data_IF_606056886790
#
_entry.id   IF_606056886790
#
_cell.length_a   1.000
_cell.length_b   1.000
_cell.length_c   1.000
_cell.angle_alpha   90.00
_cell.angle_beta   90.00
_cell.angle_gamma   90.00
#
_symmetry.space_group_name_H-M   'P 1'
#
loop_
_entity.id
_entity.type
_entity.pdbx_description
1 polymer ?
#
# COMPACT_ATOMS: atom_id res chain seq x y z
N UNK A 1 2.76 -10.64 0.65
CA UNK A 1 3.82 -9.68 0.03
C UNK A 1 5.28 -9.56 -0.01
N UNK A 2 6.25 -10.07 -1.26
CA UNK A 2 7.75 -9.95 -1.58
C UNK A 2 7.50 -8.87 -1.35
N UNK A 3 8.92 -8.63 -0.75
CA UNK A 3 9.54 -7.31 -0.90
C UNK A 3 11.21 -7.18 -1.58
N UNK A 4 11.89 -6.94 -1.97
CA UNK A 4 13.30 -6.61 -2.78
C UNK A 4 13.49 -5.51 -2.03
N UNK A 5 14.47 -5.32 -1.24
CA UNK A 5 15.41 -4.03 -1.11
C UNK A 5 17.09 -4.54 -1.75
N UNK A 6 17.39 -3.69 -1.80
CA UNK A 6 18.87 -3.14 -2.70
C UNK A 6 20.19 -4.50 -1.73
N UNK A 7 19.54 -4.76 -0.85
CA UNK A 7 19.97 -5.68 0.31
C UNK A 7 19.71 -7.04 0.81
N UNK A 8 18.35 -7.34 0.02
CA UNK A 8 18.34 -8.72 0.28
C UNK A 8 16.39 -8.90 0.15
N UNK A 9 15.64 -9.89 0.53
CA UNK A 9 14.15 -10.12 0.55
C UNK A 9 13.40 -10.50 1.77
N UNK A 10 12.49 -9.98 1.69
CA UNK A 10 11.56 -10.04 3.27
C UNK A 10 10.24 -10.33 2.50
N UNK A 11 9.54 -11.36 3.36
CA UNK A 11 8.62 -11.97 3.39
C UNK A 11 7.49 -11.24 4.50
N UNK A 12 6.72 -10.21 3.94
CA UNK A 12 5.98 -9.77 5.01
C UNK A 12 4.32 -10.35 4.56
N UNK A 13 3.47 -10.77 5.75
CA UNK A 13 2.10 -11.40 5.96
C UNK A 13 1.27 -10.59 6.95
N UNK A 14 0.47 -10.03 6.72
CA UNK A 14 -0.47 -9.44 7.29
C UNK A 14 -1.81 -9.81 7.13
N UNK A 15 -2.34 -10.33 8.42
CA UNK A 15 -4.09 -10.88 8.61
C UNK A 15 -4.71 -9.50 9.10
N UNK A 16 -5.90 -9.77 7.97
CA UNK A 16 -6.87 -8.73 7.57
C UNK A 16 -7.87 -9.26 8.86
N UNK A 17 -8.48 -8.66 10.37
CA UNK A 17 -9.44 -8.61 11.05
C UNK A 17 -10.82 -8.51 10.58
N UNK A 18 -10.82 -7.20 9.49
CA UNK A 18 -12.19 -6.96 8.95
C UNK A 18 -11.80 -6.49 7.37
N UNK A 19 -12.31 -6.63 6.59
CA UNK A 19 -12.48 -6.11 5.22
C UNK A 19 -11.45 -6.89 4.17
N UNK A 20 -11.56 -6.26 3.19
CA UNK A 20 -10.53 -6.91 2.39
C UNK A 20 -9.55 -5.83 1.79
N UNK A 21 -8.58 -6.04 1.29
CA UNK A 21 -7.31 -5.47 0.63
C UNK A 21 -7.62 -5.48 -0.96
N UNK A 22 -6.88 -4.38 -1.34
CA UNK A 22 -7.08 -4.20 -2.95
C UNK A 22 -5.69 -4.23 -3.44
N UNK A 23 -5.01 -5.31 -3.87
CA UNK A 23 -4.05 -5.37 -4.17
C UNK A 23 -4.41 -4.40 -5.48
N UNK A 24 -2.94 -3.87 -6.30
CA UNK A 24 -2.58 -3.40 -7.46
C UNK A 24 -2.68 -4.54 -8.57
N UNK A 25 -3.14 -4.55 -9.55
CA UNK A 25 -3.14 -5.43 -10.49
C UNK A 25 -1.50 -5.61 -11.15
N UNK A 26 -0.52 -6.37 -10.84
CA UNK A 26 0.77 -6.85 -11.20
C UNK A 26 0.77 -6.70 -12.70
N UNK A 27 0.99 -6.03 -14.15
CA UNK A 27 1.18 -6.40 -15.63
C UNK A 27 2.39 -7.16 -15.70
N UNK A 28 3.34 -6.65 -14.87
CA UNK A 28 4.61 -7.69 -15.18
C UNK A 28 5.00 -8.66 -14.12
N UNK A 29 3.63 -8.99 -13.20
CA UNK A 29 4.69 -9.63 -11.68
C UNK A 29 5.02 -9.51 -10.84
N UNK A 30 5.08 -7.93 -10.99
CA UNK A 30 5.66 -6.90 -10.14
C UNK A 30 5.55 -5.69 -9.68
N UNK A 31 4.94 -4.79 -8.33
CA UNK A 31 4.65 -3.33 -8.66
C UNK A 31 5.81 -3.15 -7.72
N UNK A 32 6.04 -1.40 -8.22
CA UNK A 32 6.87 -0.59 -7.43
C UNK A 32 6.12 0.18 -7.01
N UNK A 33 6.37 0.26 -5.09
CA UNK A 33 5.61 0.96 -4.11
C UNK A 33 6.42 2.02 -3.57
N UNK A 34 5.83 3.31 -3.65
CA UNK A 34 6.53 4.36 -2.56
C UNK A 34 6.58 4.27 -0.86
N UNK A 35 7.59 4.47 -0.18
CA UNK A 35 6.91 4.11 1.20
C UNK A 35 5.82 4.53 1.94
N UNK A 36 4.86 5.67 1.02
CA UNK A 36 3.61 6.33 1.57
C UNK A 36 2.89 4.99 0.95
N UNK A 37 2.59 4.65 0.36
CA UNK A 37 1.75 3.20 -0.86
C UNK A 37 1.94 2.69 -0.06
N UNK A 38 3.33 1.83 0.42
CA UNK A 38 3.18 0.92 1.17
C UNK A 38 2.51 0.99 2.62
N UNK A 39 2.51 1.91 3.28
CA UNK A 39 2.42 2.69 4.81
C UNK A 39 0.40 2.36 4.22
N UNK A 40 -0.10 3.16 3.00
CA UNK A 40 -1.44 3.14 3.05
C UNK A 40 -2.25 1.65 2.73
N UNK A 41 -1.81 0.75 2.16
CA UNK A 41 -1.69 -0.64 1.92
C UNK A 41 -1.79 -1.43 3.27
N UNK A 42 -0.61 -0.85 3.90
CA UNK A 42 -0.64 -1.74 5.62
C UNK A 42 -1.68 -1.16 6.58
N UNK A 43 -1.83 0.26 6.60
CA UNK A 43 -3.29 0.78 7.19
C UNK A 43 -4.30 0.16 6.77
N UNK A 44 -4.69 -0.30 5.47
CA UNK A 44 -6.02 -0.73 4.51
C UNK A 44 -6.81 0.23 4.37
N UNK A 45 -5.70 1.61 3.96
CA UNK A 45 -6.79 2.48 3.02
C UNK A 45 -6.61 2.64 1.66
N UNK A 46 -7.66 2.27 0.83
CA UNK A 46 -7.74 2.03 -0.46
C UNK A 46 -6.92 3.54 -1.28
N UNK A 47 -5.60 3.02 -1.19
CA UNK A 47 -4.40 3.48 -2.30
C UNK A 47 -4.88 4.17 -3.41
N UNK A 48 -5.69 3.65 -4.20
CA UNK A 48 -6.27 4.20 -5.83
C UNK A 48 -7.31 5.75 -5.51
N UNK A 49 -8.00 5.74 -4.18
CA UNK A 49 -8.44 7.15 -3.72
C UNK A 49 -8.42 7.48 -2.59
N UNK A 50 -7.22 8.08 -2.56
CA UNK A 50 -6.69 8.64 -1.07
C UNK A 50 -7.80 9.60 -0.92
N UNK A 51 -8.79 9.91 0.55
CA UNK A 51 -9.32 10.85 0.54
C UNK A 51 -8.03 11.56 1.53
N UNK A 52 -8.61 12.69 1.47
CA UNK A 52 -7.89 13.62 2.16
C UNK A 52 -8.44 13.75 3.65
N UNK A 53 -7.74 13.37 4.46
CA UNK A 53 -8.76 13.76 5.80
C UNK A 53 -8.73 14.98 6.20
N UNK A 54 -7.61 15.91 6.01
CA UNK A 54 -7.91 17.81 5.73
C UNK A 54 -8.29 18.19 4.64
N UNK A 55 -9.02 19.12 4.40
CA UNK A 55 -9.60 20.33 3.17
C UNK A 55 -8.33 21.06 3.25
N UNK A 56 -7.96 21.53 1.92
CA UNK A 56 -6.89 22.83 1.98
C UNK A 56 -7.91 24.00 1.91
N UNK A 57 -8.63 23.84 2.51
CA UNK A 57 -9.73 25.03 3.29
C UNK A 57 -9.09 26.44 3.77
N UNK A 58 -8.32 26.18 4.40
CA UNK A 58 -7.08 27.48 5.14
C UNK A 58 -5.87 28.07 4.54
N UNK A 59 -5.60 27.95 3.28
CA UNK A 59 -4.49 29.00 2.99
C UNK A 59 -4.86 29.57 1.91
#
# INVERSE_FOLDING_TARGET
MLWSTGDGLCLLSKRLEAGRFVWPQAEGGKIHLTTAQLSMLLEGIDWRHPRRTVALSML
#
